data_IF_069337805582
#
_entry.id   IF_069337805582
#
_cell.length_a   1.000
_cell.length_b   1.000
_cell.length_c   1.000
_cell.angle_alpha   90.00
_cell.angle_beta   90.00
_cell.angle_gamma   90.00
#
_symmetry.space_group_name_H-M   'P 1'
#
loop_
_entity.id
_entity.type
_entity.pdbx_description
1 polymer ?
#
# COMPACT_ATOMS: atom_id res chain seq x y z
N UNK A 1 12.32 -13.82 21.96
CA UNK A 1 11.41 -15.20 22.28
C UNK A 1 10.13 -14.77 22.57
N UNK A 2 9.39 -14.86 21.61
CA UNK A 2 7.61 -14.65 21.77
C UNK A 2 7.13 -15.60 21.45
N UNK A 3 6.34 -16.22 22.40
CA UNK A 3 5.55 -17.21 21.89
C UNK A 3 4.11 -16.88 21.20
N UNK A 4 4.28 -17.95 19.97
CA UNK A 4 3.08 -18.02 19.09
C UNK A 4 2.03 -18.36 19.92
N UNK A 5 0.74 -17.29 20.22
CA UNK A 5 -0.55 -17.75 20.56
C UNK A 5 -0.91 -18.77 19.85
N UNK A 6 -1.50 -19.89 20.66
CA UNK A 6 -1.68 -21.37 19.94
C UNK A 6 -3.48 -20.37 19.89
N UNK A 7 -4.51 -20.76 19.13
CA UNK A 7 -5.35 -20.13 18.45
C UNK A 7 -6.35 -21.16 19.46
N UNK A 8 -6.78 -20.61 20.47
CA UNK A 8 -8.14 -21.47 21.82
C UNK A 8 -9.06 -21.52 20.52
N UNK A 9 -9.42 -23.27 21.09
CA UNK A 9 -10.44 -24.20 20.74
C UNK A 9 -11.73 -23.47 20.67
N UNK A 10 -12.11 -23.04 19.32
CA UNK A 10 -13.58 -22.67 19.46
C UNK A 10 -14.72 -23.28 19.61
N UNK A 11 -15.29 -23.44 20.87
CA UNK A 11 -16.36 -24.72 21.60
C UNK A 11 -17.49 -24.32 20.44
N UNK A 12 -18.10 -24.89 19.14
CA UNK A 12 -19.14 -24.69 18.98
C UNK A 12 -20.17 -25.86 18.88
N UNK A 13 -20.60 -25.84 19.84
CA UNK A 13 -21.73 -26.41 20.47
C UNK A 13 -23.06 -25.17 20.63
N UNK A 14 -24.43 -26.32 20.31
CA UNK A 14 -24.39 -27.39 19.87
C UNK A 14 -25.59 -27.76 18.56
N UNK A 15 -25.14 -27.40 17.53
CA UNK A 15 -25.85 -27.25 16.19
C UNK A 15 -26.49 -28.71 15.36
N UNK A 16 -25.92 -29.87 16.36
CA UNK A 16 -26.11 -31.20 15.68
C UNK A 16 -27.51 -31.57 16.08
N UNK A 17 -27.92 -31.22 17.44
CA UNK A 17 -29.42 -31.48 17.99
C UNK A 17 -30.39 -30.32 17.26
N UNK A 18 -30.04 -29.70 17.42
CA UNK A 18 -30.99 -28.53 16.96
C UNK A 18 -31.38 -28.38 15.41
N UNK A 19 -30.38 -28.93 14.53
CA UNK A 19 -30.63 -29.49 13.06
C UNK A 19 -31.10 -30.83 12.76
N UNK A 20 -30.94 -31.34 13.90
CA UNK A 20 -31.21 -33.39 13.48
C UNK A 20 -29.72 -33.91 12.52
N UNK A 21 -28.86 -33.02 12.77
CA UNK A 21 -27.83 -33.87 12.40
C UNK A 21 -27.81 -35.38 12.40
N UNK A 22 -27.45 -35.85 11.26
CA UNK A 22 -27.44 -37.67 12.28
C UNK A 22 -26.21 -38.09 11.05
N UNK A 23 -25.59 -37.26 10.10
CA UNK A 23 -24.41 -37.92 9.30
C UNK A 23 -23.08 -36.97 9.13
N UNK A 24 -22.38 -37.09 9.23
CA UNK A 24 -20.77 -35.97 8.94
C UNK A 24 -19.74 -36.75 8.52
N UNK A 25 -19.50 -35.95 7.42
CA UNK A 25 -18.25 -36.17 6.79
C UNK A 25 -17.09 -35.32 6.68
N UNK A 26 -15.67 -35.42 6.52
CA UNK A 26 -15.08 -34.34 7.05
C UNK A 26 -13.91 -34.68 6.00
N UNK A 27 -13.28 -33.64 5.01
CA UNK A 27 -12.28 -33.88 4.20
C UNK A 27 -11.48 -33.00 4.05
N UNK A 28 -10.16 -33.28 4.30
CA UNK A 28 -8.60 -32.70 4.36
C UNK A 28 -8.41 -31.38 2.71
N UNK A 29 -8.58 -30.19 3.27
CA UNK A 29 -8.41 -29.21 2.33
C UNK A 29 -6.76 -29.26 1.71
N UNK A 30 -6.07 -30.52 1.40
CA UNK A 30 -4.47 -30.26 1.12
C UNK A 30 -4.12 -29.45 -0.62
N UNK A 31 -3.61 -28.53 -0.30
CA UNK A 31 -3.25 -28.59 -1.52
C UNK A 31 -1.64 -28.34 -1.78
N UNK A 32 -0.51 -29.04 -2.66
CA UNK A 32 1.07 -28.88 -2.74
C UNK A 32 1.41 -30.05 -1.31
N UNK A 33 0.98 -30.82 -0.96
CA UNK A 33 1.22 -31.72 0.62
C UNK A 33 0.94 -30.82 1.79
N UNK A 34 0.38 -29.40 1.83
CA UNK A 34 -0.09 -28.85 3.40
C UNK A 34 -1.29 -28.83 3.28
N UNK A 35 -1.89 -29.45 4.47
CA UNK A 35 -3.71 -29.22 4.23
C UNK A 35 -3.84 -27.60 5.63
N UNK A 36 -4.66 -27.27 4.43
CA UNK A 36 -5.11 -25.45 4.66
C UNK A 36 -6.16 -25.43 5.68
N UNK A 37 -6.59 -26.53 6.05
CA UNK A 37 -8.21 -26.76 6.70
C UNK A 37 -9.05 -28.09 6.50
N UNK A 38 -10.26 -27.76 7.25
CA UNK A 38 -11.02 -29.04 6.95
C UNK A 38 -11.94 -28.60 6.34
N UNK A 39 -12.67 -29.10 5.31
CA UNK A 39 -13.93 -29.38 4.68
C UNK A 39 -15.22 -30.20 5.52
N UNK A 40 -15.96 -29.64 6.32
CA UNK A 40 -17.54 -30.53 6.97
C UNK A 40 -18.68 -30.65 6.56
N UNK A 41 -18.77 -31.67 5.65
CA UNK A 41 -20.48 -32.18 5.30
C UNK A 41 -21.31 -32.80 6.15
N UNK A 42 -22.31 -32.35 6.47
CA UNK A 42 -23.07 -32.17 7.42
C UNK A 42 -24.70 -32.79 6.50
N UNK A 43 -25.24 -34.32 6.91
CA UNK A 43 -26.76 -34.72 6.32
C UNK A 43 -27.72 -34.65 7.62
N UNK A 44 -28.87 -33.74 7.09
CA UNK A 44 -29.45 -33.36 7.98
C UNK A 44 -31.26 -33.24 7.48
N UNK A 45 -31.64 -33.81 6.31
CA UNK A 45 -32.86 -33.74 5.43
C UNK A 45 -33.04 -35.38 4.66
N UNK A 46 -31.49 -35.46 4.27
CA UNK A 46 -31.77 -37.08 3.64
C UNK A 46 -31.48 -38.49 4.85
N UNK A 47 -32.50 -39.44 4.89
CA UNK A 47 -31.97 -40.12 5.89
C UNK A 47 -30.71 -40.98 5.98
N UNK A 48 -30.21 -41.23 4.59
CA UNK A 48 -29.20 -42.03 3.96
C UNK A 48 -27.92 -41.42 4.72
N UNK A 49 -27.27 -42.13 5.11
CA UNK A 49 -26.03 -41.97 5.91
C UNK A 49 -24.98 -41.28 4.17
N UNK A 50 -23.84 -41.35 4.61
CA UNK A 50 -22.86 -40.50 3.60
C UNK A 50 -22.35 -42.01 3.40
N UNK A 51 -22.04 -42.35 1.80
CA UNK A 51 -21.70 -43.33 1.32
C UNK A 51 -19.84 -43.44 0.55
N UNK A 52 -19.55 -44.26 -0.17
CA UNK A 52 -17.84 -44.30 -0.48
C UNK A 52 -17.72 -43.12 -2.06
N UNK A 53 -19.04 -43.00 -2.74
CA UNK A 53 -18.84 -42.15 -4.36
C UNK A 53 -19.32 -40.81 -3.03
N UNK A 54 -19.80 -40.49 -2.22
CA UNK A 54 -19.86 -39.33 -1.62
C UNK A 54 -18.69 -38.59 -0.58
N UNK A 55 -18.20 -39.93 -0.54
CA UNK A 55 -16.85 -39.66 -0.33
C UNK A 55 -15.60 -38.92 -1.28
N UNK A 56 -15.78 -39.90 -2.27
CA UNK A 56 -14.95 -39.28 -3.64
C UNK A 56 -15.40 -37.89 -4.35
N UNK A 57 -16.56 -37.85 -4.11
CA UNK A 57 -16.90 -36.30 -4.75
C UNK A 57 -16.67 -35.14 -3.63
N UNK A 58 -16.91 -35.58 -2.52
CA UNK A 58 -16.38 -34.32 -1.24
C UNK A 58 -14.73 -34.53 -1.66
N UNK A 59 -13.61 -35.11 -1.45
CA UNK A 59 -12.65 -35.47 -2.16
C UNK A 59 -12.41 -34.97 -3.44
N UNK A 60 -12.85 -35.08 -4.12
CA UNK A 60 -12.55 -33.90 -5.42
C UNK A 60 -13.11 -32.26 -5.38
N UNK A 61 -14.25 -32.19 -4.41
CA UNK A 61 -14.55 -31.11 -4.20
C UNK A 61 -13.69 -30.38 -3.20
N UNK A 62 -13.14 -31.19 -2.43
CA UNK A 62 -11.95 -30.66 -1.23
C UNK A 62 -10.95 -30.25 -1.82
N UNK A 63 -10.10 -31.26 -2.71
CA UNK A 63 -9.19 -30.85 -3.94
C UNK A 63 -9.72 -29.53 -4.52
N UNK A 64 -10.46 -29.03 -5.10
CA UNK A 64 -10.41 -27.88 -6.02
C UNK A 64 -10.82 -26.46 -4.67
N UNK A 65 -11.47 -27.39 -4.09
CA UNK A 65 -11.63 -25.77 -3.01
C UNK A 65 -9.98 -25.68 -2.25
N UNK A 66 -9.41 -26.60 -2.52
CA UNK A 66 -8.35 -26.04 -1.29
C UNK A 66 -6.86 -25.94 -2.46
N UNK A 67 -6.89 -25.62 -3.74
CA UNK A 67 -6.38 -24.88 -4.72
C UNK A 67 -6.89 -23.70 -4.60
N UNK A 68 -8.32 -23.31 -4.85
CA UNK A 68 -8.43 -21.78 -4.95
C UNK A 68 -8.35 -21.12 -3.20
N UNK A 69 -8.21 -21.92 -1.99
CA UNK A 69 -8.06 -21.42 -1.24
C UNK A 69 -6.67 -20.77 -1.16
N UNK A 70 -5.62 -22.20 -1.26
CA UNK A 70 -3.88 -21.68 -1.71
C UNK A 70 -3.76 -20.63 -2.48
N UNK A 71 -4.32 -20.10 -3.20
CA UNK A 71 -4.14 -18.88 -4.39
C UNK A 71 -4.64 -17.81 -4.05
N UNK A 72 -5.86 -17.69 -2.79
CA UNK A 72 -6.33 -16.95 -2.62
C UNK A 72 -4.98 -16.49 -1.61
N UNK A 73 -4.79 -17.68 -0.39
CA UNK A 73 -3.99 -16.85 0.62
C UNK A 73 -2.38 -16.47 -0.32
N UNK A 74 -2.30 -16.99 -1.60
CA UNK A 74 -0.84 -16.60 -1.79
C UNK A 74 -1.09 -15.45 -2.48
N UNK A 75 -2.00 -15.03 -2.85
CA UNK A 75 -2.70 -14.08 -3.68
C UNK A 75 -2.67 -12.61 -2.43
N UNK A 76 -3.24 -12.66 -1.31
CA UNK A 76 -3.18 -11.86 -0.66
C UNK A 76 -2.32 -11.63 0.25
N UNK A 77 -1.22 -12.58 0.41
CA UNK A 77 0.27 -12.73 1.15
C UNK A 77 0.94 -11.65 0.18
N UNK A 78 1.34 -12.01 -1.05
CA UNK A 78 1.74 -11.19 -2.08
C UNK A 78 1.59 -9.71 -2.09
N UNK A 79 0.42 -9.37 -1.85
CA UNK A 79 -1.07 -8.10 -1.97
C UNK A 79 0.04 -7.43 -0.59
N UNK A 80 -0.48 -7.90 0.26
CA UNK A 80 0.52 -7.10 1.58
C UNK A 80 1.82 -6.97 1.70
N UNK A 81 2.24 -7.86 1.43
CA UNK A 81 3.97 -7.51 1.13
C UNK A 81 3.89 -6.23 0.55
N UNK A 82 3.40 -5.96 -0.83
CA UNK A 82 4.07 -5.61 -1.72
C UNK A 82 3.14 -4.27 -1.02
N UNK A 83 2.25 -4.25 -0.42
CA UNK A 83 1.44 -2.78 0.07
C UNK A 83 2.48 -2.16 1.47
N UNK A 84 2.63 -3.12 2.19
CA UNK A 84 4.06 -2.92 3.15
C UNK A 84 4.63 -2.08 2.64
N UNK A 85 5.79 -2.41 1.48
CA UNK A 85 6.74 -2.63 0.72
C UNK A 85 6.10 -0.95 0.72
N UNK A 86 4.89 -0.71 -0.27
CA UNK A 86 5.12 0.94 -0.62
C UNK A 86 4.49 1.90 0.81
N UNK A 87 3.50 1.57 2.04
CA UNK A 87 3.87 2.12 2.92
C UNK A 87 5.05 2.13 3.56
N UNK A 88 6.11 1.55 3.51
CA UNK A 88 7.33 1.96 4.26
C UNK A 88 7.73 3.20 3.04
N UNK A 89 7.94 3.40 2.31
CA UNK A 89 7.87 4.39 1.29
C UNK A 89 7.41 5.34 1.63
N UNK A 90 6.34 5.57 1.80
CA UNK A 90 5.43 6.97 2.40
C UNK A 90 5.93 7.70 3.60
N UNK A 91 5.84 8.44 3.89
CA UNK A 91 6.26 9.36 4.94
C UNK A 91 5.49 8.91 6.35
N UNK A 92 6.55 8.52 7.58
CA UNK A 92 6.39 8.42 8.93
C UNK A 92 6.02 9.59 9.57
N UNK A 93 5.11 10.04 9.77
CA UNK A 93 4.98 11.12 10.81
C UNK A 93 5.29 12.91 10.20
N UNK A 94 5.04 13.90 9.42
CA UNK A 94 4.82 15.11 10.08
C UNK A 94 6.18 15.49 11.13
N UNK A 95 7.01 16.25 10.94
CA UNK A 95 7.60 16.75 12.57
C UNK A 95 7.15 18.07 12.70
N UNK A 96 6.41 18.07 13.57
CA UNK A 96 5.94 19.07 14.02
C UNK A 96 6.71 20.88 14.41
N UNK A 97 6.37 21.55 13.63
CA UNK A 97 7.41 22.93 13.49
C UNK A 97 6.80 23.92 14.28
N UNK A 98 7.37 24.92 15.11
CA UNK A 98 7.06 25.72 15.89
C UNK A 98 6.51 26.82 14.83
N UNK A 99 6.93 27.38 14.11
CA UNK A 99 5.99 27.52 13.26
C UNK A 99 5.10 27.91 12.54
N UNK A 100 4.65 26.70 11.96
CA UNK A 100 3.88 26.30 11.01
C UNK A 100 2.95 25.22 11.83
N UNK A 101 1.97 24.73 11.63
CA UNK A 101 0.88 23.75 11.60
C UNK A 101 0.75 22.97 10.64
N UNK A 102 1.04 21.86 10.11
CA UNK A 102 0.91 20.58 8.69
C UNK A 102 -0.10 19.58 9.29
N UNK A 103 -0.92 20.05 8.15
CA UNK A 103 -2.00 18.33 8.39
C UNK A 103 -1.41 17.89 6.85
N UNK A 104 -1.29 16.72 7.12
CA UNK A 104 -1.56 15.80 5.13
C UNK A 104 -2.60 15.00 5.84
N UNK A 105 -3.23 14.14 4.55
CA UNK A 105 -4.31 13.03 4.42
C UNK A 105 -3.56 12.65 2.82
N UNK A 106 -2.98 11.40 3.11
CA UNK A 106 -2.67 10.59 1.86
C UNK A 106 -3.90 9.65 1.88
N UNK A 107 -4.39 9.76 0.48
CA UNK A 107 -5.50 8.70 0.75
C UNK A 107 -4.93 7.30 -0.55
N UNK A 108 -4.69 6.60 -0.11
CA UNK A 108 -4.28 4.90 -1.18
C UNK A 108 -5.24 4.62 -2.05
N UNK A 109 -5.13 5.13 -3.64
CA UNK A 109 -6.16 4.42 -4.00
C UNK A 109 -6.03 2.49 -4.54
N UNK A 110 -7.17 2.05 -3.42
CA UNK A 110 -7.13 0.31 -3.49
C UNK A 110 -8.13 -0.01 -4.57
N UNK A 111 -8.46 1.17 -5.64
CA UNK A 111 -9.51 0.76 -7.01
C UNK A 111 -9.06 1.59 -8.42
N UNK A 112 -7.84 1.38 -8.54
CA UNK A 112 -7.94 1.40 -10.59
C UNK A 112 -8.21 2.90 -10.42
N UNK A 113 -8.62 4.37 -10.49
CA UNK A 113 -8.54 5.53 -10.84
C UNK A 113 -8.79 6.27 -9.69
N UNK A 114 -7.71 7.28 -9.47
CA UNK A 114 -7.08 8.27 -7.78
C UNK A 114 -5.88 7.98 -7.47
N UNK A 115 -5.47 9.46 -8.01
CA UNK A 115 -4.37 10.01 -7.95
C UNK A 115 -3.87 10.53 -6.63
N UNK A 116 -2.70 9.91 -5.91
CA UNK A 116 -2.48 10.13 -4.41
C UNK A 116 -1.26 11.14 -4.01
N UNK A 117 -1.48 12.59 -4.57
CA UNK A 117 -0.75 13.81 -4.03
C UNK A 117 -0.27 13.68 -2.24
N UNK A 118 1.03 13.38 -2.72
CA UNK A 118 1.55 13.12 -0.70
C UNK A 118 2.06 14.90 -0.80
N UNK A 119 1.91 15.37 0.66
CA UNK A 119 1.84 16.39 1.04
C UNK A 119 2.81 16.38 2.50
N UNK A 120 4.23 16.72 2.02
CA UNK A 120 5.53 16.75 3.37
C UNK A 120 5.70 17.85 3.71
N UNK A 121 5.89 18.43 4.79
CA UNK A 121 6.89 19.63 4.76
C UNK A 121 8.50 19.12 5.52
N UNK A 122 9.27 19.68 4.79
CA UNK A 122 10.65 19.77 4.98
C UNK A 122 10.71 21.15 5.83
N UNK A 123 11.61 20.81 7.14
CA UNK A 123 12.28 21.70 7.30
C UNK A 123 13.50 22.34 6.97
N UNK A 124 13.86 23.61 6.37
CA UNK A 124 15.54 24.10 5.41
C UNK A 124 15.53 25.25 7.34
N UNK A 125 16.50 24.79 7.78
CA UNK A 125 17.05 25.86 8.56
C UNK A 125 18.28 26.69 7.82
N UNK A 126 18.69 27.70 8.22
CA UNK A 126 18.59 28.08 9.76
C UNK A 126 18.00 29.29 9.55
N UNK A 127 16.70 29.43 10.12
CA UNK A 127 15.73 30.66 10.52
C UNK A 127 14.47 30.06 10.79
N UNK A 128 14.17 29.10 10.92
CA UNK A 128 12.79 28.72 10.60
C UNK A 128 12.02 28.82 10.15
N UNK A 129 11.86 28.93 8.38
CA UNK A 129 11.93 28.75 7.48
C UNK A 129 11.22 27.49 7.11
N UNK A 130 9.82 27.18 6.43
CA UNK A 130 9.20 26.72 6.52
C UNK A 130 9.04 25.84 4.82
N UNK A 131 9.66 24.54 4.83
CA UNK A 131 9.13 24.26 3.16
C UNK A 131 8.42 23.23 3.11
N UNK A 132 7.06 23.36 2.09
CA UNK A 132 6.10 22.30 1.94
C UNK A 132 6.04 21.82 0.60
N UNK A 133 6.63 20.78 0.19
CA UNK A 133 6.33 20.06 -1.23
C UNK A 133 5.17 19.04 -1.18
N UNK A 134 4.87 19.19 -2.30
CA UNK A 134 3.39 18.28 -2.80
C UNK A 134 3.33 17.88 -3.85
N UNK A 135 3.83 16.56 -4.49
CA UNK A 135 3.78 16.23 -5.55
C UNK A 135 3.31 14.66 -5.83
N UNK A 136 3.22 14.07 -7.09
CA UNK A 136 2.25 12.85 -7.89
C UNK A 136 3.39 12.31 -8.27
N UNK A 137 3.24 10.75 -8.71
CA UNK A 137 3.95 9.90 -9.75
C UNK A 137 3.14 9.69 -11.01
N UNK A 138 3.48 9.62 -11.76
CA UNK A 138 2.46 9.12 -13.01
C UNK A 138 2.97 7.21 -12.64
N UNK A 139 1.25 7.23 -12.54
CA UNK A 139 1.72 5.13 -12.32
C UNK A 139 1.04 4.68 -11.18
N UNK A 140 0.97 3.50 -10.78
CA UNK A 140 0.77 2.71 -9.65
C UNK A 140 1.16 1.55 -9.33
N UNK A 141 1.40 1.38 -7.73
CA UNK A 141 2.03 0.52 -7.16
C UNK A 141 3.39 0.44 -6.75
N UNK A 142 3.94 -0.59 -7.02
CA UNK A 142 5.58 -0.23 -5.96
C UNK A 142 6.72 0.36 -6.99
N UNK A 143 6.63 -0.03 -8.32
CA UNK A 143 7.85 1.35 -8.83
C UNK A 143 6.94 2.68 -9.00
N UNK A 144 6.17 3.30 -9.19
CA UNK A 144 5.73 4.46 -8.83
C UNK A 144 5.95 4.77 -7.19
N UNK A 145 5.39 3.88 -6.02
CA UNK A 145 5.95 4.37 -4.80
C UNK A 145 7.13 4.44 -4.96
N UNK A 146 8.37 3.56 -5.25
CA UNK A 146 9.87 3.67 -5.12
C UNK A 146 10.43 5.14 -5.61
N UNK A 147 10.21 5.46 -7.49
CA UNK A 147 9.96 6.53 -7.39
C UNK A 147 9.34 7.93 -6.48
N UNK A 148 8.67 7.91 -6.51
CA UNK A 148 8.02 9.04 -5.27
C UNK A 148 9.33 9.27 -3.84
N UNK A 149 9.68 7.74 -3.96
CA UNK A 149 10.24 7.49 -2.35
C UNK A 149 12.14 8.69 -2.81
N UNK A 150 12.27 8.05 -3.90
CA UNK A 150 13.32 8.47 -4.63
C UNK A 150 13.39 10.09 -5.22
N UNK A 151 12.29 10.69 -5.16
CA UNK A 151 12.04 12.09 -5.50
C UNK A 151 11.96 12.56 -4.11
N UNK A 152 11.65 12.23 -3.25
CA UNK A 152 11.41 12.96 -1.87
C UNK A 152 12.46 12.77 -1.00
N UNK A 153 13.57 11.98 -1.63
CA UNK A 153 14.76 12.12 -0.82
C UNK A 153 15.45 13.18 -1.46
N UNK A 154 15.05 13.40 -2.82
CA UNK A 154 15.77 14.42 -3.47
C UNK A 154 15.52 15.78 -3.21
N UNK A 155 14.05 15.95 -3.00
CA UNK A 155 13.89 16.62 -2.54
C UNK A 155 14.29 17.64 -1.15
N UNK A 156 14.51 16.38 -0.11
CA UNK A 156 14.88 16.70 1.11
C UNK A 156 16.14 17.30 1.47
N UNK A 157 16.85 16.20 0.58
CA UNK A 157 18.45 16.71 0.36
C UNK A 157 19.01 18.20 -0.45
N UNK A 158 17.75 18.32 -1.72
CA UNK A 158 18.14 19.98 -2.11
C UNK A 158 17.53 20.95 -1.27
N UNK A 159 16.60 20.50 -0.62
CA UNK A 159 16.18 21.77 0.60
C UNK A 159 16.96 21.94 1.63
N UNK A 160 17.59 20.90 1.98
CA UNK A 160 18.30 21.45 3.20
C UNK A 160 20.15 21.98 2.62
N UNK A 161 20.19 22.37 1.19
CA UNK A 161 20.88 23.88 0.79
C UNK A 161 20.35 25.47 0.30
N UNK A 162 19.02 25.15 1.10
CA UNK A 162 18.31 26.72 0.86
C UNK A 162 17.92 27.00 -0.14
N UNK A 163 18.18 25.93 -1.29
CA UNK A 163 17.82 26.49 -2.39
C UNK A 163 16.56 27.42 -2.94
N UNK A 164 16.25 27.97 -3.69
CA UNK A 164 15.22 28.52 -4.47
C UNK A 164 14.15 28.03 -4.80
N UNK A 165 13.31 28.61 -4.45
CA UNK A 165 12.10 27.39 -5.10
C UNK A 165 12.06 26.65 -6.85
N UNK A 166 12.43 27.72 -7.98
CA UNK A 166 12.84 27.66 -9.27
C UNK A 166 14.12 26.65 -9.30
N UNK A 167 14.85 26.78 -8.63
CA UNK A 167 16.28 26.40 -8.78
C UNK A 167 15.99 24.79 -8.14
N UNK A 168 15.61 24.19 -6.96
CA UNK A 168 14.85 23.18 -6.47
C UNK A 168 14.40 22.36 -7.76
N UNK A 169 13.07 22.70 -8.34
CA UNK A 169 12.57 22.08 -9.28
C UNK A 169 13.22 21.93 -10.86
N UNK A 170 14.22 23.01 -10.69
CA UNK A 170 14.99 22.54 -11.60
C UNK A 170 15.91 21.43 -11.63
N UNK A 171 16.60 21.60 -10.38
CA UNK A 171 17.21 20.26 -10.29
C UNK A 171 16.59 18.97 -10.02
N UNK A 172 15.42 19.47 -9.79
CA UNK A 172 14.38 17.90 -9.37
C UNK A 172 13.94 17.28 -10.92
N UNK A 173 13.95 17.90 -11.58
CA UNK A 173 13.83 17.47 -13.74
C UNK A 173 14.96 16.90 -13.89
N UNK A 174 15.95 17.72 -13.70
CA UNK A 174 17.67 17.19 -14.49
C UNK A 174 17.47 15.81 -13.70
N UNK A 175 17.16 15.39 -12.37
CA UNK A 175 17.26 14.12 -11.49
C UNK A 175 16.46 13.20 -12.26
N UNK A 176 14.95 13.37 -12.78
CA UNK A 176 14.29 12.69 -13.20
C UNK A 176 14.76 11.87 -14.68
N UNK A 177 15.00 13.47 -15.06
CA UNK A 177 15.41 13.32 -16.61
C UNK A 177 16.51 12.13 -16.62
N UNK A 178 17.82 11.75 -15.51
CA UNK A 178 18.74 11.08 -15.38
C UNK A 178 18.21 9.94 -14.76
N UNK A 179 17.18 9.61 -14.21
CA UNK A 179 16.37 8.39 -13.30
C UNK A 179 15.95 7.64 -14.87
N UNK A 180 15.43 8.00 -15.24
CA UNK A 180 14.52 7.86 -17.00
C UNK A 180 15.25 7.17 -17.31
N UNK A 181 16.57 7.80 -18.20
CA UNK A 181 17.97 7.27 -18.85
C UNK A 181 18.32 5.93 -17.98
N UNK A 182 18.62 6.08 -16.60
CA UNK A 182 19.35 4.57 -16.03
C UNK A 182 18.33 3.87 -16.34
N UNK A 183 16.86 4.04 -16.36
CA UNK A 183 15.84 2.73 -16.34
C UNK A 183 15.84 1.96 -17.95
N UNK A 184 15.72 3.03 -18.86
CA UNK A 184 15.72 2.37 -19.93
C UNK A 184 16.22 1.74 -20.65
N UNK A 185 17.22 1.38 -20.09
CA UNK A 185 18.22 0.23 -20.33
C UNK A 185 18.13 -1.40 -20.43
N UNK A 186 16.57 -1.68 -20.32
CA UNK A 186 16.02 -3.01 -20.36
C UNK A 186 15.42 -3.60 -21.37
N UNK A 187 16.16 -4.53 -22.10
CA UNK A 187 15.37 -4.48 -23.70
C UNK A 187 14.03 -5.08 -23.48
N UNK A 188 13.17 -4.92 -22.69
CA UNK A 188 11.95 -5.56 -22.42
C UNK A 188 10.58 -5.29 -21.54
N UNK A 189 10.74 -4.14 -21.06
CA UNK A 189 10.03 -3.61 -19.69
C UNK A 189 9.46 -2.11 -20.14
N UNK A 190 7.95 -1.76 -20.01
CA UNK A 190 7.11 -1.07 -20.43
C UNK A 190 7.28 0.08 -19.12
N UNK A 191 8.24 0.36 -18.55
CA UNK A 191 8.64 1.38 -17.13
C UNK A 191 9.58 2.42 -17.62
N UNK A 192 9.32 3.28 -18.37
CA UNK A 192 9.57 4.44 -18.47
C UNK A 192 9.30 5.05 -17.45
N UNK A 193 10.39 6.30 -16.55
CA UNK A 193 9.94 7.04 -15.12
C UNK A 193 8.71 8.08 -16.07
N UNK A 194 7.50 7.44 -16.04
CA UNK A 194 6.26 8.41 -16.24
C UNK A 194 6.64 9.88 -15.37
N UNK A 195 6.41 10.90 -15.60
CA UNK A 195 6.87 12.30 -15.06
C UNK A 195 6.32 12.26 -13.36
N UNK A 196 6.14 13.23 -12.87
CA UNK A 196 6.02 13.52 -11.66
C UNK A 196 5.65 14.96 -11.76
N UNK A 197 4.62 15.54 -10.84
CA UNK A 197 3.79 16.66 -10.75
C UNK A 197 4.58 17.39 -9.18
N UNK A 198 4.80 18.31 -9.46
CA UNK A 198 5.62 18.96 -7.68
C UNK A 198 5.15 20.49 -8.10
N UNK A 199 5.10 20.84 -6.61
CA UNK A 199 4.81 21.84 -5.87
C UNK A 199 5.65 22.15 -4.46
N UNK A 200 6.11 23.07 -4.63
CA UNK A 200 7.56 23.32 -3.73
C UNK A 200 7.15 25.10 -3.31
N UNK A 201 7.17 24.84 -1.84
CA UNK A 201 6.68 26.22 -1.53
C UNK A 201 7.45 26.70 0.14
N UNK A 202 8.40 27.63 0.26
CA UNK A 202 8.90 27.99 1.40
C UNK A 202 8.26 29.37 1.86
N UNK A 203 7.83 29.46 2.98
CA UNK A 203 7.34 29.87 3.95
C UNK A 203 8.69 30.55 4.77
N UNK A 204 8.74 31.78 4.86
CA UNK A 204 9.55 32.68 5.71
C UNK A 204 8.53 33.13 7.21
N UNK A 205 8.80 32.93 8.42
CA UNK A 205 8.00 33.40 9.49
C UNK A 205 8.49 34.85 10.20
N UNK A 206 9.73 35.42 9.30
CA UNK A 206 9.99 36.13 9.66
C UNK A 206 9.28 37.82 8.82
N UNK A 207 9.77 37.48 7.59
CA UNK A 207 8.86 38.09 6.55
C UNK A 207 7.32 38.12 6.45
N UNK A 208 7.04 37.12 6.64
CA UNK A 208 5.59 36.98 6.30
C UNK A 208 5.26 36.25 5.11
N UNK A 209 6.23 35.96 4.39
CA UNK A 209 6.52 35.66 2.70
C UNK A 209 6.46 34.35 2.59
N UNK A 210 5.49 34.16 1.64
CA UNK A 210 5.48 32.66 0.89
C UNK A 210 6.07 32.60 -0.33
N UNK A 211 7.30 31.83 -0.74
CA UNK A 211 7.70 31.66 -2.38
C UNK A 211 6.96 30.31 -2.90
N UNK A 212 6.46 30.23 -4.01
CA UNK A 212 6.57 28.89 -4.46
C UNK A 212 7.32 28.63 -5.87
N UNK A 213 7.09 27.52 -6.65
CA UNK A 213 7.31 27.20 -7.55
C UNK A 213 6.36 25.70 -7.80
N UNK A 214 6.13 25.81 -9.17
CA UNK A 214 5.08 24.52 -9.64
C UNK A 214 5.79 23.64 -10.81
N UNK A 215 5.71 22.34 -11.27
CA UNK A 215 5.81 21.51 -11.92
C UNK A 215 4.70 20.68 -12.76
N UNK A 216 3.54 21.50 -13.14
CA UNK A 216 2.22 20.23 -13.26
C UNK A 216 1.61 20.68 -12.25
N UNK A 217 1.65 20.35 -10.94
CA UNK A 217 0.99 20.34 -9.67
C UNK A 217 -0.40 21.70 -10.15
N UNK A 218 -1.31 21.16 -9.37
CA UNK A 218 -2.74 22.28 -9.20
C UNK A 218 -1.88 23.52 -8.68
N UNK A 219 -2.69 24.98 -8.67
CA UNK A 219 -2.27 25.67 -7.59
C UNK A 219 -3.00 25.87 -6.42
N UNK A 220 -2.14 25.97 -5.26
CA UNK A 220 -2.65 25.69 -4.04
C UNK A 220 -4.15 26.94 -3.47
N UNK A 221 -5.08 26.49 -2.70
CA UNK A 221 -5.48 27.50 -2.32
C UNK A 221 -5.70 28.37 -1.10
N UNK A 222 -5.30 29.42 -1.20
CA UNK A 222 -5.06 30.50 -0.07
C UNK A 222 -6.33 30.76 0.54
N UNK A 223 -6.28 29.86 2.01
CA UNK A 223 -7.66 31.09 2.50
C UNK A 223 -6.62 31.85 3.76
N UNK A 224 -7.46 33.10 3.94
CA UNK A 224 -6.97 34.05 4.99
C UNK A 224 -7.91 33.98 5.62
N UNK A 225 -7.46 34.33 7.07
CA UNK A 225 -8.53 34.62 8.42
C UNK A 225 -9.81 35.21 8.16
#
# INVERSE_FOLDING_TARGET
MARAGHPEPVLVRPSIREHRIHSTMVAPLTARGITLGMATFCRHRSPEPFDDDDLTLAGELAARAAVAVDNARRYTREHATALALQRSLLPRRTARQQAVEVASRYLPNTTGAGQGDDVEPVAADPGARVALVVGDVVGHGVQASATMGRLRTAVRTLADVDLAPDELLTQLDDLVIKLDREESVDPGGWSSVAGATCLYAVYDPVSGRCSMARAGHPEPVLVRP
#
